data_IF_330438515384
#
_entry.id   IF_330438515384
#
_cell.length_a   1.000
_cell.length_b   1.000
_cell.length_c   1.000
_cell.angle_alpha   90.00
_cell.angle_beta   90.00
_cell.angle_gamma   90.00
#
_symmetry.space_group_name_H-M   'P 1'
#
loop_
_entity.id
_entity.type
_entity.pdbx_description
1 polymer ?
#
# COMPACT_ATOMS: atom_id res chain seq x y z
N UNK A 1 -15.00 10.67 -22.61
CA UNK A 1 -13.51 9.65 -22.41
C UNK A 1 -13.49 9.08 -21.11
N UNK A 2 -14.10 10.37 -20.16
CA UNK A 2 -14.07 9.63 -18.47
C UNK A 2 -14.74 8.34 -18.28
N UNK A 3 -15.80 8.36 -19.38
CA UNK A 3 -17.03 7.19 -18.67
C UNK A 3 -16.85 5.79 -19.49
N UNK A 4 -15.63 5.49 -20.43
CA UNK A 4 -15.86 4.20 -20.85
C UNK A 4 -14.13 3.36 -19.97
N UNK A 5 -13.61 4.72 -19.53
CA UNK A 5 -12.10 3.83 -18.14
C UNK A 5 -12.80 3.24 -17.49
N UNK A 6 -14.27 3.77 -16.51
CA UNK A 6 -14.63 2.83 -15.83
C UNK A 6 -15.14 1.40 -15.78
N UNK A 7 -15.70 1.22 -17.08
CA UNK A 7 -16.11 -0.25 -17.96
C UNK A 7 -15.40 -0.78 -17.76
N UNK A 8 -14.01 -0.92 -18.45
CA UNK A 8 -13.48 -2.01 -18.59
C UNK A 8 -12.92 -2.65 -17.07
N UNK A 9 -12.16 -1.91 -15.76
CA UNK A 9 -12.64 -2.33 -14.59
C UNK A 9 -13.45 -2.92 -14.04
N UNK A 10 -14.48 -2.85 -14.41
CA UNK A 10 -15.67 -3.13 -13.33
C UNK A 10 -16.12 -4.41 -14.11
N UNK A 11 -15.55 -4.83 -15.39
CA UNK A 11 -15.71 -6.17 -16.50
C UNK A 11 -14.92 -7.08 -15.98
N UNK A 12 -13.87 -6.50 -15.40
CA UNK A 12 -12.66 -7.55 -15.08
C UNK A 12 -13.54 -8.49 -13.42
N UNK A 13 -13.92 -7.40 -12.81
CA UNK A 13 -14.66 -7.26 -11.60
C UNK A 13 -15.56 -8.78 -11.42
N UNK A 14 -16.45 -7.92 -12.38
CA UNK A 14 -17.93 -8.46 -13.15
C UNK A 14 -17.90 -10.18 -13.28
N UNK A 15 -16.62 -10.95 -14.31
CA UNK A 15 -16.42 -11.81 -14.53
C UNK A 15 -15.53 -12.64 -13.35
N UNK A 16 -14.92 -12.41 -12.99
CA UNK A 16 -14.76 -12.81 -11.37
C UNK A 16 -15.99 -13.03 -10.56
N UNK A 17 -17.13 -12.56 -10.58
CA UNK A 17 -18.08 -12.82 -9.78
C UNK A 17 -19.51 -13.50 -10.79
N UNK A 18 -19.34 -13.80 -11.86
CA UNK A 18 -20.14 -14.20 -12.69
C UNK A 18 -19.90 -16.06 -12.74
N UNK A 19 -18.70 -16.24 -12.77
CA UNK A 19 -18.28 -17.15 -13.05
C UNK A 19 -18.28 -18.42 -11.73
N UNK A 20 -19.47 -18.00 -10.87
CA UNK A 20 -19.48 -18.11 -9.68
C UNK A 20 -21.10 -19.16 -9.67
N UNK A 21 -21.89 -19.45 -10.54
CA UNK A 21 -23.40 -18.88 -10.65
C UNK A 21 -23.39 -20.62 -11.30
N UNK A 22 -23.06 -21.11 -12.36
CA UNK A 22 -23.54 -22.22 -12.59
C UNK A 22 -22.20 -23.63 -12.73
N UNK A 23 -22.20 -24.39 -11.82
CA UNK A 23 -21.87 -26.10 -11.85
C UNK A 23 -22.17 -26.88 -10.99
N UNK A 24 -23.68 -27.25 -11.43
CA UNK A 24 -25.04 -28.14 -11.00
C UNK A 24 -24.39 -29.31 -11.99
N UNK A 25 -23.50 -29.82 -12.79
CA UNK A 25 -23.63 -31.13 -13.54
C UNK A 25 -23.20 -31.90 -13.48
N UNK A 26 -23.93 -33.42 -13.16
CA UNK A 26 -23.12 -35.05 -12.65
C UNK A 26 -22.78 -35.55 -13.54
N UNK A 27 -21.88 -36.70 -13.44
CA UNK A 27 -20.59 -37.55 -13.51
C UNK A 27 -20.57 -38.22 -15.06
N UNK A 28 -19.44 -37.79 -15.91
CA UNK A 28 -19.75 -38.53 -16.79
C UNK A 28 -18.42 -39.41 -16.57
N UNK A 29 -18.32 -40.64 -16.98
CA UNK A 29 -17.04 -42.17 -16.80
C UNK A 29 -16.03 -41.66 -16.85
N UNK A 30 -15.35 -41.96 -16.67
CA UNK A 30 -13.33 -41.74 -17.14
C UNK A 30 -13.48 -43.03 -18.35
N UNK A 31 -13.68 -41.85 -19.94
CA UNK A 31 -13.05 -42.63 -20.85
C UNK A 31 -11.51 -42.70 -20.68
N UNK A 32 -10.68 -43.73 -21.22
CA UNK A 32 -9.50 -43.34 -20.92
C UNK A 32 -8.97 -42.39 -22.41
N UNK A 33 -8.51 -41.53 -22.15
CA UNK A 33 -8.01 -39.82 -23.05
C UNK A 33 -6.75 -40.60 -23.26
N UNK A 34 -7.48 -40.79 -24.95
CA UNK A 34 -5.47 -41.24 -25.76
C UNK A 34 -4.55 -40.19 -25.55
N UNK A 35 -3.60 -40.35 -25.46
CA UNK A 35 -2.16 -39.42 -25.49
C UNK A 35 -2.77 -38.46 -26.65
N UNK A 36 -2.29 -36.74 -26.07
CA UNK A 36 -2.94 -35.82 -27.46
C UNK A 36 -1.47 -35.91 -28.03
N UNK A 37 -1.45 -36.13 -29.60
CA UNK A 37 -0.54 -35.67 -30.02
C UNK A 37 0.04 -34.40 -30.13
N UNK A 38 1.36 -34.15 -30.24
CA UNK A 38 2.17 -32.80 -30.33
C UNK A 38 1.07 -31.42 -30.86
N UNK A 39 0.76 -31.75 -32.22
CA UNK A 39 -0.02 -30.96 -33.06
C UNK A 39 -1.40 -30.57 -32.58
N UNK A 40 -2.18 -31.10 -31.54
CA UNK A 40 -3.36 -31.29 -31.40
C UNK A 40 -3.10 -30.39 -29.80
N UNK A 41 -2.20 -30.57 -28.99
CA UNK A 41 -1.72 -29.74 -27.77
C UNK A 41 -1.28 -27.98 -28.79
N UNK A 42 -0.91 -27.97 -29.66
CA UNK A 42 -0.80 -26.59 -30.40
C UNK A 42 -2.17 -25.91 -31.59
N UNK A 43 -2.91 -27.04 -31.52
CA UNK A 43 -4.14 -26.82 -32.29
C UNK A 43 -5.20 -26.22 -31.65
N UNK A 44 -5.08 -25.55 -30.47
CA UNK A 44 -5.81 -25.25 -29.51
C UNK A 44 -5.81 -23.74 -28.93
N UNK A 45 -4.26 -23.62 -29.09
CA UNK A 45 -3.91 -22.30 -28.85
C UNK A 45 -3.68 -20.99 -30.19
N UNK A 46 -4.69 -20.13 -29.77
CA UNK A 46 -4.55 -18.61 -30.42
C UNK A 46 -3.64 -17.63 -29.68
N UNK A 47 -3.24 -16.75 -30.65
CA UNK A 47 -2.51 -15.81 -30.43
C UNK A 47 -2.80 -13.97 -31.06
N UNK A 48 -3.46 -13.60 -29.67
CA UNK A 48 -3.86 -12.09 -30.10
C UNK A 48 -2.82 -10.90 -30.12
N UNK A 49 -2.55 -9.83 -30.99
CA UNK A 49 -1.98 -8.92 -30.57
C UNK A 49 -2.74 -7.78 -30.21
N UNK A 50 -1.94 -6.64 -29.01
CA UNK A 50 -3.12 -5.43 -29.34
C UNK A 50 -2.97 -4.59 -30.22
N UNK A 51 -3.75 -3.43 -30.94
CA UNK A 51 -3.79 -2.64 -31.46
C UNK A 51 -2.61 -2.20 -31.24
N UNK A 52 -1.90 -1.47 -30.25
CA UNK A 52 -0.53 -0.58 -30.68
C UNK A 52 0.91 -1.54 -31.21
N UNK A 53 0.53 -3.35 -30.77
CA UNK A 53 1.19 -4.16 -31.02
C UNK A 53 2.33 -4.69 -30.13
N UNK A 54 2.11 -3.86 -28.73
CA UNK A 54 2.65 -3.92 -27.66
C UNK A 54 2.97 -4.75 -26.48
N UNK A 55 1.61 -5.56 -26.92
CA UNK A 55 1.35 -6.91 -26.35
C UNK A 55 0.87 -7.95 -26.84
N UNK A 56 1.36 -9.15 -26.91
CA UNK A 56 0.93 -10.66 -27.45
C UNK A 56 0.04 -11.20 -26.46
N UNK A 57 -0.67 -11.91 -26.97
CA UNK A 57 -1.58 -13.16 -25.61
C UNK A 57 -1.69 -14.16 -26.48
N UNK A 58 -1.42 -15.42 -25.85
CA UNK A 58 -1.26 -16.69 -26.07
C UNK A 58 -2.34 -16.97 -25.20
N UNK A 59 -3.66 -17.65 -25.79
CA UNK A 59 -4.55 -18.62 -24.89
C UNK A 59 -5.40 -19.38 -25.83
N UNK A 60 -6.56 -20.23 -25.25
CA UNK A 60 -7.46 -20.81 -26.49
C UNK A 60 -8.66 -20.18 -26.99
N UNK A 61 -8.78 -19.05 -26.19
CA UNK A 61 -10.23 -18.22 -26.63
C UNK A 61 -9.61 -16.47 -27.05
N UNK A 62 -9.90 -16.83 -28.64
CA UNK A 62 -9.68 -15.24 -29.23
C UNK A 62 -10.16 -14.39 -28.28
N UNK A 63 -11.73 -14.19 -27.92
CA UNK A 63 -11.99 -12.95 -27.07
C UNK A 63 -11.40 -13.31 -25.36
N UNK A 64 -10.71 -14.23 -24.81
CA UNK A 64 -10.27 -13.70 -23.82
C UNK A 64 -8.69 -12.94 -23.98
N UNK A 65 -8.08 -13.76 -25.20
CA UNK A 65 -6.84 -13.16 -25.51
C UNK A 65 -6.95 -11.62 -25.63
N UNK A 66 -7.95 -11.28 -26.11
CA UNK A 66 -8.66 -9.75 -27.07
C UNK A 66 -8.56 -8.90 -25.53
N UNK A 67 -9.18 -8.94 -24.72
CA UNK A 67 -9.86 -8.70 -23.32
C UNK A 67 -8.13 -8.41 -22.88
N UNK A 68 -8.04 -9.46 -22.36
CA UNK A 68 -6.62 -9.48 -21.65
C UNK A 68 -5.73 -9.05 -22.65
N UNK A 69 -5.48 -8.65 -23.81
CA UNK A 69 -4.60 -7.96 -24.40
C UNK A 69 -4.81 -6.32 -24.24
N UNK A 70 -5.81 -5.53 -24.06
CA UNK A 70 -6.75 -4.56 -24.25
C UNK A 70 -6.38 -4.21 -22.46
N UNK A 71 -6.98 -4.81 -21.64
CA UNK A 71 -6.36 -4.53 -20.24
C UNK A 71 -5.08 -4.53 -19.71
N UNK A 72 -3.83 -5.00 -20.67
CA UNK A 72 -2.61 -5.42 -20.54
C UNK A 72 -2.07 -3.72 -20.86
N UNK A 73 -2.45 -3.63 -22.17
CA UNK A 73 -2.51 -2.02 -22.74
C UNK A 73 -2.79 -1.24 -22.25
N UNK A 74 -3.64 -1.02 -21.64
CA UNK A 74 -4.26 -0.16 -20.82
C UNK A 74 -3.83 0.04 -19.64
N UNK A 75 -3.13 -1.34 -18.78
CA UNK A 75 -2.41 -1.23 -17.84
C UNK A 75 -1.19 -0.35 -17.95
N UNK A 76 -0.38 -0.96 -18.97
CA UNK A 76 0.93 0.00 -19.52
C UNK A 76 1.12 1.40 -19.70
N UNK A 77 -0.20 1.93 -20.17
CA UNK A 77 0.02 3.00 -20.45
C UNK A 77 -1.02 3.95 -19.14
N UNK A 78 -1.07 3.35 -17.93
CA UNK A 78 -1.32 3.75 -16.81
C UNK A 78 0.01 3.65 -16.08
N UNK A 79 0.81 2.58 -15.94
CA UNK A 79 1.95 2.23 -15.14
C UNK A 79 2.34 3.59 -15.79
N UNK A 80 2.73 3.96 -17.20
CA UNK A 80 3.43 5.30 -17.91
C UNK A 80 3.09 6.48 -17.02
N UNK A 81 1.66 6.50 -17.21
CA UNK A 81 1.12 7.94 -16.52
C UNK A 81 1.06 8.44 -15.05
N UNK A 82 1.52 7.02 -14.19
CA UNK A 82 1.89 7.02 -12.50
C UNK A 82 2.97 7.71 -12.58
N UNK A 83 4.41 6.86 -13.41
CA UNK A 83 5.67 6.45 -13.05
C UNK A 83 6.61 7.59 -13.86
N UNK A 84 6.00 7.74 -14.66
CA UNK A 84 7.02 8.84 -16.22
C UNK A 84 7.73 8.43 -16.46
N UNK A 85 7.60 6.89 -16.65
CA UNK A 85 8.53 5.98 -17.43
C UNK A 85 8.09 5.69 -18.90
N UNK A 86 9.15 5.78 -19.50
CA UNK A 86 7.91 5.39 -21.17
C UNK A 86 8.15 4.02 -21.15
N UNK A 87 7.44 3.58 -22.17
CA UNK A 87 7.00 2.08 -22.35
C UNK A 87 8.39 1.43 -22.71
N UNK A 88 8.23 0.42 -22.40
CA UNK A 88 9.75 -0.43 -22.60
C UNK A 88 9.29 -1.22 -23.44
N UNK A 89 7.84 -1.62 -24.43
CA UNK A 89 7.79 -2.65 -25.13
C UNK A 89 7.49 -1.60 -26.31
N UNK A 90 7.51 -2.57 -27.79
CA UNK A 90 7.33 -2.20 -29.08
C UNK A 90 7.20 -3.13 -29.88
N UNK A 91 6.58 -3.12 -31.02
CA UNK A 91 6.48 -4.68 -31.87
C UNK A 91 7.36 -5.35 -32.39
N UNK A 92 8.57 -5.15 -32.20
CA UNK A 92 9.47 -6.03 -32.04
C UNK A 92 9.95 -6.54 -30.94
N UNK A 93 9.38 -6.11 -30.04
CA UNK A 93 9.42 -6.93 -28.44
C UNK A 93 8.36 -6.56 -27.61
N UNK A 94 7.37 -7.01 -27.90
CA UNK A 94 6.11 -7.15 -27.15
C UNK A 94 6.24 -7.65 -25.69
N UNK A 95 5.23 -7.34 -24.92
CA UNK A 95 4.86 -8.37 -23.75
C UNK A 95 4.21 -9.26 -24.05
N UNK A 96 4.64 -10.51 -23.69
CA UNK A 96 4.22 -11.71 -24.16
C UNK A 96 3.33 -12.42 -22.92
N UNK A 97 2.22 -12.30 -22.81
CA UNK A 97 1.06 -13.03 -22.25
C UNK A 97 0.68 -14.29 -22.39
N UNK A 98 0.94 -15.64 -21.71
CA UNK A 98 0.72 -16.54 -21.85
C UNK A 98 -0.69 -17.40 -20.92
N UNK A 99 -1.98 -17.81 -21.60
CA UNK A 99 -2.92 -17.94 -20.85
C UNK A 99 -3.37 -19.50 -20.71
N UNK A 100 -2.78 -20.22 -19.34
CA UNK A 100 -2.84 -21.76 -19.61
C UNK A 100 -4.43 -22.52 -18.75
N UNK A 101 -4.87 -22.94 -19.00
CA UNK A 101 -5.81 -23.28 -18.22
C UNK A 101 -5.38 -24.19 -17.55
N UNK A 102 -5.79 -24.28 -16.06
CA UNK A 102 -5.73 -25.42 -15.41
C UNK A 102 -5.63 -27.08 -15.62
N UNK A 103 -4.75 -27.73 -16.28
CA UNK A 103 -5.25 -29.15 -16.53
C UNK A 103 -5.29 -29.97 -15.06
N UNK A 104 -6.41 -30.56 -14.61
CA UNK A 104 -6.91 -31.44 -13.50
C UNK A 104 -6.63 -30.58 -12.16
N UNK A 105 -8.13 -30.90 -11.53
CA UNK A 105 -7.73 -30.44 -10.19
C UNK A 105 -7.53 -31.37 -9.34
N UNK A 106 -6.26 -30.54 -9.22
CA UNK A 106 -5.23 -29.92 -7.59
C UNK A 106 -5.38 -29.04 -7.11
N UNK A 107 -6.11 -29.01 -5.89
CA UNK A 107 -6.07 -27.96 -5.00
C UNK A 107 -5.04 -26.82 -4.71
N UNK A 108 -3.61 -27.19 -5.39
CA UNK A 108 -2.52 -26.28 -5.01
C UNK A 108 -1.92 -25.33 -5.76
N UNK A 109 -2.64 -24.81 -6.81
CA UNK A 109 -2.68 -23.49 -7.70
C UNK A 109 -3.38 -22.21 -8.33
N UNK A 110 -4.23 -21.97 -7.38
CA UNK A 110 -5.52 -20.93 -7.28
C UNK A 110 -4.21 -20.24 -8.10
N UNK A 111 -5.03 -19.77 -9.65
CA UNK A 111 -4.44 -18.55 -9.82
C UNK A 111 -2.48 -18.14 -9.70
N UNK A 112 -1.46 -19.13 -10.07
CA UNK A 112 0.00 -19.04 -10.24
C UNK A 112 0.01 -18.41 -11.22
N UNK A 113 1.31 -17.23 -11.59
CA UNK A 113 1.76 -16.69 -12.14
C UNK A 113 3.49 -16.64 -12.03
N UNK A 114 3.97 -17.24 -13.22
CA UNK A 114 5.24 -16.79 -13.11
C UNK A 114 5.84 -16.45 -14.61
N UNK A 115 7.28 -16.21 -13.98
CA UNK A 115 8.13 -14.83 -15.14
C UNK A 115 8.78 -15.58 -15.46
N UNK A 116 8.62 -16.23 -17.29
CA UNK A 116 9.07 -17.09 -18.31
C UNK A 116 10.85 -16.26 -18.47
N UNK A 117 10.16 -15.23 -18.78
CA UNK A 117 11.18 -14.10 -19.45
C UNK A 117 11.35 -12.49 -18.71
N UNK A 118 12.64 -12.62 -17.85
CA UNK A 118 12.05 -11.49 -17.15
C UNK A 118 11.84 -10.47 -17.73
N UNK A 119 11.29 -9.35 -17.38
CA UNK A 119 10.85 -8.17 -18.21
C UNK A 119 10.41 -8.48 -19.69
N UNK A 120 9.52 -9.70 -20.30
CA UNK A 120 9.06 -10.09 -21.55
C UNK A 120 7.83 -10.87 -22.04
N UNK A 121 8.38 -12.14 -21.07
CA UNK A 121 7.09 -13.15 -20.72
C UNK A 121 6.78 -13.30 -19.54
N UNK A 122 5.90 -13.65 -19.46
CA UNK A 122 4.58 -14.14 -18.23
C UNK A 122 3.84 -15.07 -18.61
N UNK A 123 3.76 -16.28 -17.64
CA UNK A 123 2.37 -17.38 -18.22
C UNK A 123 1.55 -17.13 -16.55
N UNK A 124 -0.04 -17.31 -17.30
CA UNK A 124 -1.15 -17.35 -16.59
C UNK A 124 -1.31 -18.25 -16.12
N UNK A 125 -1.38 -18.90 -15.06
CA UNK A 125 -2.20 -20.34 -15.13
C UNK A 125 -3.65 -19.93 -14.38
N UNK A 126 -4.74 -20.15 -14.98
CA UNK A 126 -5.89 -20.08 -14.32
C UNK A 126 -6.42 -18.24 -14.30
N UNK A 127 -5.97 -17.73 -14.91
CA UNK A 127 -6.15 -16.03 -14.40
C UNK A 127 -7.82 -15.50 -14.33
N UNK A 128 -8.69 -15.90 -14.55
CA UNK A 128 -9.99 -15.77 -14.31
C UNK A 128 -10.15 -15.52 -12.67
N UNK A 129 -9.64 -17.22 -12.05
CA UNK A 129 -9.70 -17.57 -10.91
C UNK A 129 -8.23 -16.31 -10.15
N UNK A 130 -7.58 -15.95 -10.80
CA UNK A 130 -6.55 -15.14 -10.07
C UNK A 130 -7.32 -13.67 -9.84
N UNK A 131 -6.71 -13.23 -8.41
CA UNK A 131 -7.07 -11.74 -7.86
C UNK A 131 -6.54 -11.06 -8.87
N UNK A 132 -7.31 -9.96 -9.18
CA UNK A 132 -6.90 -8.70 -10.09
C UNK A 132 -5.96 -8.28 -9.58
N UNK A 133 -5.66 -8.36 -8.72
CA UNK A 133 -4.45 -7.13 -7.61
C UNK A 133 -3.38 -8.19 -8.09
N UNK A 134 -3.07 -9.43 -7.64
CA UNK A 134 -2.20 -10.30 -8.39
C UNK A 134 -1.64 -10.09 -10.00
N UNK A 135 -2.38 -10.13 -10.66
CA UNK A 135 -2.60 -9.83 -11.94
C UNK A 135 -1.99 -8.71 -12.47
N UNK A 136 -2.02 -7.92 -11.96
CA UNK A 136 -1.43 -6.26 -12.13
C UNK A 136 -0.27 -6.17 -11.67
N UNK A 137 0.02 -6.52 -10.43
CA UNK A 137 1.51 -6.73 -9.76
C UNK A 137 2.60 -7.17 -11.27
N UNK A 138 2.02 -8.76 -11.05
CA UNK A 138 2.74 -9.28 -12.18
C UNK A 138 3.02 -8.12 -13.29
N UNK A 139 2.19 -7.89 -14.06
CA UNK A 139 2.22 -7.39 -15.39
C UNK A 139 3.34 -5.88 -14.79
N UNK A 140 2.93 -5.24 -13.83
CA UNK A 140 3.71 -4.35 -13.36
C UNK A 140 5.41 -4.50 -12.83
N UNK A 141 5.29 -5.80 -12.15
CA UNK A 141 6.82 -6.34 -11.65
C UNK A 141 7.62 -6.69 -13.69
N UNK A 142 7.09 -6.95 -14.42
CA UNK A 142 7.70 -7.53 -15.78
C UNK A 142 7.91 -6.11 -16.30
N UNK A 143 7.38 -4.71 -16.53
CA UNK A 143 6.91 -3.88 -17.25
C UNK A 143 8.29 -3.00 -16.25
N UNK A 144 8.53 -3.39 -14.93
CA UNK A 144 9.69 -2.31 -14.53
C UNK A 144 10.94 -3.42 -14.33
N UNK A 145 11.29 -4.63 -14.50
CA UNK A 145 11.96 -5.81 -14.93
C UNK A 145 12.79 -4.99 -16.26
N UNK A 146 11.86 -5.20 -17.42
CA UNK A 146 12.00 -4.53 -18.62
C UNK A 146 12.43 -3.38 -18.91
N UNK A 147 12.46 -2.28 -18.23
CA UNK A 147 12.44 -0.62 -17.89
C UNK A 147 14.25 -0.75 -17.33
N UNK A 148 13.95 -1.93 -16.44
CA UNK A 148 15.91 -1.67 -15.91
C UNK A 148 17.11 -2.56 -16.46
N UNK A 149 16.15 -3.48 -17.58
CA UNK A 149 17.14 -4.26 -18.46
C UNK A 149 17.20 -3.37 -19.78
N UNK A 150 16.87 -2.21 -20.34
CA UNK A 150 16.75 -1.37 -20.99
C UNK A 150 18.11 -0.39 -20.26
N UNK A 151 18.04 -0.25 -19.42
CA UNK A 151 18.53 1.16 -18.63
C UNK A 151 19.79 0.25 -18.22
N UNK A 152 20.04 -1.25 -17.76
CA UNK A 152 21.05 -1.83 -17.89
C UNK A 152 21.86 -1.86 -19.47
N UNK A 153 21.06 -2.33 -20.69
CA UNK A 153 21.80 -2.28 -21.67
C UNK A 153 22.52 -1.14 -22.21
N UNK A 154 22.07 0.23 -21.73
CA UNK A 154 22.87 1.33 -22.21
C UNK A 154 24.99 1.43 -21.64
N UNK A 155 24.44 -0.04 -20.75
CA UNK A 155 26.36 -0.48 -20.41
C UNK A 155 26.21 -1.56 -20.12
N UNK A 156 27.21 -1.77 -19.47
CA UNK A 156 27.59 -3.11 -19.04
C UNK A 156 26.96 -4.18 -19.05
N UNK A 157 26.90 -5.48 -19.89
CA UNK A 157 25.96 -6.76 -19.77
C UNK A 157 25.92 -7.18 -18.12
N UNK A 158 24.53 -6.60 -17.62
CA UNK A 158 24.65 -7.56 -15.94
C UNK A 158 24.87 -9.13 -15.95
N UNK A 159 25.30 -9.46 -15.25
CA UNK A 159 25.15 -11.04 -14.92
C UNK A 159 24.15 -11.67 -14.59
N UNK A 160 23.29 -10.46 -13.90
CA UNK A 160 21.54 -10.95 -13.78
C UNK A 160 21.08 -9.97 -14.05
N UNK A 161 19.42 -10.33 -14.84
CA UNK A 161 18.74 -9.49 -14.77
C UNK A 161 18.16 -8.72 -13.29
N UNK A 162 17.99 -7.30 -13.33
CA UNK A 162 17.87 -7.28 -12.06
C UNK A 162 16.16 -6.97 -11.81
N UNK A 163 15.66 -7.76 -10.67
CA UNK A 163 15.13 -7.73 -10.36
C UNK A 163 14.11 -6.53 -9.24
N UNK A 164 13.27 -5.63 -10.01
CA UNK A 164 12.31 -4.53 -9.06
C UNK A 164 11.99 -5.37 -8.00
N UNK A 165 12.39 -4.36 -6.67
CA UNK A 165 11.59 -4.72 -5.55
C UNK A 165 10.09 -4.83 -5.32
N UNK A 166 9.97 -6.18 -4.64
CA UNK A 166 7.80 -6.46 -4.55
C UNK A 166 7.15 -5.41 -3.85
N UNK A 167 7.94 -4.23 -3.16
CA UNK A 167 7.12 -2.98 -2.65
C UNK A 167 6.86 -2.20 -3.23
N UNK A 168 7.90 -1.46 -4.54
CA UNK A 168 7.89 -0.57 -5.80
C UNK A 168 6.92 -1.43 -6.73
N UNK A 169 6.53 -3.06 -6.97
CA UNK A 169 5.93 -3.43 -7.76
C UNK A 169 4.63 -3.68 -7.10
N UNK A 170 4.34 -3.87 -5.81
CA UNK A 170 2.98 -3.10 -5.32
C UNK A 170 2.67 -2.02 -5.20
N UNK A 171 3.70 -1.16 -5.09
CA UNK A 171 3.08 0.45 -4.88
C UNK A 171 2.81 1.07 -6.20
N UNK A 172 3.34 0.93 -7.62
CA UNK A 172 2.77 0.82 -8.79
C UNK A 172 1.74 0.29 -8.97
N UNK A 173 1.59 -1.32 -8.65
CA UNK A 173 0.34 -1.86 -8.93
C UNK A 173 -0.56 -1.39 -8.04
N UNK A 174 -0.75 -0.75 -7.22
CA UNK A 174 -1.68 0.01 -6.25
C UNK A 174 -2.19 1.20 -6.92
N UNK A 175 -1.27 2.09 -7.42
CA UNK A 175 -1.57 3.93 -7.92
C UNK A 175 -1.94 3.58 -9.14
N UNK A 176 -2.05 2.41 -10.32
CA UNK A 176 -2.95 2.69 -11.28
C UNK A 176 -4.12 2.39 -11.37
N UNK A 177 -4.92 2.01 -9.98
CA UNK A 177 -6.25 1.59 -9.40
C UNK A 177 -6.14 3.47 -8.75
N UNK A 178 -7.48 3.88 -9.33
CA UNK A 178 -8.03 5.02 -8.58
C UNK A 178 -8.74 4.83 -7.07
N UNK A 179 -8.92 3.61 -7.26
CA UNK A 179 -10.44 3.33 -5.75
C UNK A 179 -8.73 2.79 -4.44
N UNK A 180 -7.77 2.00 -5.13
CA UNK A 180 -7.12 1.05 -4.78
C UNK A 180 -6.13 2.55 -3.63
N UNK A 181 -5.56 3.51 -4.80
CA UNK A 181 -4.87 4.72 -4.01
C UNK A 181 -5.63 5.18 -2.85
N UNK A 182 -7.15 5.51 -3.42
CA UNK A 182 -7.97 5.92 -2.05
C UNK A 182 -7.92 5.53 -0.66
N UNK A 183 -7.78 3.92 -0.80
CA UNK A 183 -8.08 2.95 0.03
C UNK A 183 -6.75 3.10 1.01
N UNK A 184 -5.65 3.52 0.39
CA UNK A 184 -4.29 3.08 0.46
C UNK A 184 -3.77 4.98 1.57
N UNK A 185 -4.44 6.03 0.33
CA UNK A 185 -4.50 7.08 1.66
C UNK A 185 -4.93 6.86 2.84
N UNK A 186 -6.70 6.94 3.19
CA UNK A 186 -6.97 6.35 4.08
C UNK A 186 -6.39 5.59 4.75
N UNK A 187 -5.99 4.37 4.69
CA UNK A 187 -5.18 3.13 5.21
C UNK A 187 -3.95 3.73 6.58
N UNK A 188 -2.93 4.77 5.73
CA UNK A 188 -1.86 5.03 5.79
C UNK A 188 -2.55 6.45 7.42
N UNK A 189 -3.43 7.36 6.87
CA UNK A 189 -3.34 8.59 7.50
C UNK A 189 -4.60 7.77 9.03
N UNK A 190 -5.02 6.38 8.49
CA UNK A 190 -5.72 6.05 10.04
C UNK A 190 -4.59 5.25 11.00
N UNK A 191 -3.56 4.69 10.11
CA UNK A 191 -2.64 4.14 10.88
C UNK A 191 -1.81 5.40 11.70
N UNK A 192 -1.52 6.84 10.81
CA UNK A 192 -0.77 7.81 11.35
C UNK A 192 -1.67 8.35 12.76
N UNK A 193 -2.97 8.45 12.53
CA UNK A 193 -3.81 9.30 13.50
C UNK A 193 -3.37 8.65 14.48
N UNK A 194 -3.46 6.95 14.64
CA UNK A 194 -3.51 6.25 16.11
C UNK A 194 -1.80 5.90 16.51
N UNK A 195 -1.15 6.56 15.32
CA UNK A 195 0.55 6.42 16.24
C UNK A 195 0.76 5.07 16.24
N UNK A 196 0.69 3.76 14.72
CA UNK A 196 0.72 3.08 14.28
C UNK A 196 1.84 3.21 13.18
N UNK A 197 2.03 3.87 12.77
CA UNK A 197 2.73 4.13 11.50
C UNK A 197 4.08 4.57 11.79
N UNK A 198 5.09 3.81 11.70
CA UNK A 198 6.48 3.81 12.40
C UNK A 198 7.49 4.68 11.17
N UNK A 199 8.25 4.82 11.10
CA UNK A 199 9.14 5.80 10.61
C UNK A 199 9.53 5.67 9.08
N UNK A 200 9.35 6.48 7.99
CA UNK A 200 10.00 5.91 7.05
C UNK A 200 10.81 5.74 6.96
N UNK A 201 12.21 5.61 7.25
CA UNK A 201 13.37 5.04 7.82
C UNK A 201 12.79 3.49 7.80
N UNK A 202 12.73 3.33 9.55
CA UNK A 202 12.21 2.12 9.86
C UNK A 202 11.36 1.39 8.55
N UNK A 203 10.45 1.77 7.91
CA UNK A 203 9.57 1.02 7.40
C UNK A 203 10.79 0.89 5.88
N UNK A 204 11.66 1.52 5.21
CA UNK A 204 12.17 1.33 4.01
C UNK A 204 13.32 0.20 4.22
N UNK A 205 13.99 0.23 5.37
CA UNK A 205 14.74 -1.07 6.16
C UNK A 205 14.15 -2.41 5.52
N UNK A 206 12.83 -2.66 6.46
CA UNK A 206 12.21 -3.35 6.18
C UNK A 206 11.68 -3.86 5.18
N UNK A 207 11.84 -2.92 4.09
CA UNK A 207 11.10 -3.43 2.96
C UNK A 207 12.17 -3.62 1.75
N UNK A 208 13.64 -2.93 2.29
CA UNK A 208 14.97 -3.14 2.09
C UNK A 208 15.28 -5.01 2.04
N UNK A 209 15.01 -5.16 3.17
CA UNK A 209 15.50 -6.48 3.35
C UNK A 209 14.62 -7.62 2.35
N UNK A 210 13.54 -7.68 2.24
CA UNK A 210 12.50 -8.06 1.61
C UNK A 210 12.68 -8.46 0.28
N UNK A 211 13.51 -8.25 -0.71
CA UNK A 211 14.48 -7.82 -1.26
C UNK A 211 13.05 -8.05 -2.99
N UNK A 212 12.72 -8.98 -3.61
CA UNK A 212 12.06 -9.01 -4.67
C UNK A 212 10.29 -9.64 -3.74
N UNK A 213 10.26 -10.19 -2.68
CA UNK A 213 9.26 -10.52 -2.15
C UNK A 213 7.64 -9.16 -2.00
N UNK A 214 6.82 -9.51 -2.40
CA UNK A 214 5.52 -8.30 -2.82
C UNK A 214 5.16 -8.46 -1.04
N UNK A 215 4.87 -7.17 -0.38
CA UNK A 215 4.10 -7.26 0.88
C UNK A 215 2.75 -7.82 0.77
N UNK A 216 2.43 -8.60 2.10
CA UNK A 216 1.62 -9.02 2.42
C UNK A 216 0.77 -8.27 3.51
N UNK A 217 1.37 -7.71 4.28
CA UNK A 217 0.50 -6.79 5.26
C UNK A 217 -0.74 -5.38 4.56
N UNK A 218 -1.93 -5.44 5.06
CA UNK A 218 -2.36 -4.81 4.38
C UNK A 218 -1.95 -3.04 4.59
N UNK A 219 -0.96 -2.69 5.89
CA UNK A 219 -0.52 -1.51 6.06
C UNK A 219 0.41 -0.96 5.59
N UNK A 220 1.49 -2.33 4.98
CA UNK A 220 2.60 -2.03 4.30
C UNK A 220 2.26 -2.10 2.74
N UNK A 221 1.51 -2.54 2.52
CA UNK A 221 0.75 -2.54 1.00
C UNK A 221 0.05 -1.47 1.12
N UNK A 222 -0.42 -0.59 1.83
CA UNK A 222 -0.65 0.13 1.25
C UNK A 222 0.37 1.58 1.34
N UNK A 223 1.42 1.35 2.60
CA UNK A 223 2.39 2.04 2.81
C UNK A 223 3.09 2.34 1.05
N UNK A 224 3.27 1.30 0.66
CA UNK A 224 3.87 0.83 -0.56
C UNK A 224 3.24 2.27 -1.53
N UNK A 225 1.91 1.58 -1.73
CA UNK A 225 1.28 2.72 -2.77
C UNK A 225 1.26 3.87 -2.30
N UNK A 226 1.43 4.57 -1.00
CA UNK A 226 1.40 6.02 -0.23
C UNK A 226 2.81 6.44 -0.75
N UNK A 227 4.01 6.16 -0.82
CA UNK A 227 5.66 6.38 -0.90
C UNK A 227 5.68 6.33 -2.62
N UNK A 228 4.76 5.48 -3.13
CA UNK A 228 5.24 5.87 -4.63
C UNK A 228 4.35 6.51 -5.08
N UNK A 229 3.05 6.80 -4.80
CA UNK A 229 2.39 8.02 -5.18
C UNK A 229 3.13 9.42 -4.61
N UNK A 230 4.09 9.52 -3.77
CA UNK A 230 4.48 10.83 -2.95
C UNK A 230 5.93 10.66 -3.84
N UNK A 231 6.68 10.11 -4.72
CA UNK A 231 7.80 10.31 -5.42
C UNK A 231 6.93 10.46 -6.84
N UNK A 232 5.91 10.52 -6.86
CA UNK A 232 5.89 10.71 -8.84
C UNK A 232 4.74 11.66 -8.99
N UNK A 233 4.31 12.74 -7.44
CA UNK A 233 3.56 13.46 -7.62
C UNK A 233 4.20 14.57 -8.15
N UNK A 234 5.41 14.95 -8.05
CA UNK A 234 6.11 15.57 -8.56
C UNK A 234 6.74 16.43 -9.86
N UNK A 235 7.03 17.78 -10.32
CA UNK A 235 8.19 17.90 -11.87
C UNK A 235 9.01 16.50 -12.03
N UNK A 236 9.18 16.09 -13.08
CA UNK A 236 10.73 15.30 -13.02
C UNK A 236 10.17 13.83 -12.32
N UNK A 237 9.23 13.86 -12.50
CA UNK A 237 9.01 12.33 -11.64
C UNK A 237 9.48 10.87 -12.21
N UNK A 238 9.64 10.79 -13.80
CA UNK A 238 10.13 10.17 -14.41
C UNK A 238 11.36 9.72 -13.77
N UNK A 239 12.20 10.70 -13.76
CA UNK A 239 13.30 11.14 -13.34
C UNK A 239 13.59 10.51 -11.68
N UNK A 240 12.87 11.12 -11.21
CA UNK A 240 12.62 10.39 -9.83
C UNK A 240 12.28 8.80 -9.32
N UNK A 241 11.37 8.71 -10.12
CA UNK A 241 10.85 7.01 -9.82
C UNK A 241 12.09 5.95 -11.02
N UNK A 242 13.01 6.11 -11.39
CA UNK A 242 14.05 6.04 -12.31
C UNK A 242 15.21 5.18 -11.11
N UNK A 243 15.68 6.70 -10.55
CA UNK A 243 16.60 6.79 -9.70
C UNK A 243 16.17 6.46 -8.50
N UNK A 244 15.25 6.00 -7.78
CA UNK A 244 14.85 5.56 -7.00
C UNK A 244 14.65 3.65 -7.34
N UNK A 245 14.15 3.43 -8.47
CA UNK A 245 13.77 1.86 -8.98
C UNK A 245 15.35 1.46 -9.14
N UNK A 246 15.93 2.14 -9.62
CA UNK A 246 17.67 2.11 -9.73
C UNK A 246 18.50 1.43 -8.56
N UNK A 247 18.28 2.48 -7.99
CA UNK A 247 18.63 2.01 -6.26
C UNK A 247 18.41 1.13 -4.97
N UNK A 248 16.99 1.04 -5.16
CA UNK A 248 16.34 -0.50 -4.94
C UNK A 248 16.34 -1.83 -5.46
N UNK A 249 16.81 -1.59 -6.64
CA UNK A 249 17.21 -2.71 -7.29
C UNK A 249 18.49 -3.16 -7.26
N UNK A 250 19.56 -2.86 -6.87
CA UNK A 250 20.64 -2.86 -6.39
C UNK A 250 20.61 -3.60 -5.38
N UNK A 251 22.12 -4.86 -5.36
CA UNK A 251 22.07 -5.69 -5.09
C UNK A 251 22.44 -5.60 -2.94
N UNK A 252 22.84 -4.51 -2.67
CA UNK A 252 23.20 -4.25 -1.17
C UNK A 252 22.64 -2.90 -0.93
N UNK A 253 21.41 -2.72 -1.53
CA UNK A 253 20.54 -1.51 -0.73
C UNK A 253 19.76 -1.16 0.53
N UNK A 254 20.67 -0.45 1.68
CA UNK A 254 20.19 -0.20 2.74
C UNK A 254 18.87 1.21 2.52
N UNK A 255 18.60 1.20 3.61
CA UNK A 255 17.53 2.30 3.91
C UNK A 255 18.48 3.93 3.90
N UNK A 256 19.48 4.39 4.45
CA UNK A 256 20.13 5.46 3.44
C UNK A 256 20.42 5.38 2.15
N UNK A 257 21.02 4.29 1.30
CA UNK A 257 20.26 4.70 0.20
C UNK A 257 19.30 4.85 -0.84
N UNK A 258 18.52 4.31 0.05
CA UNK A 258 16.77 4.35 -0.56
C UNK A 258 16.65 5.72 0.02
N UNK A 259 16.76 6.28 1.40
CA UNK A 259 16.73 7.87 1.79
C UNK A 259 17.46 8.60 0.93
N UNK A 260 18.39 8.65 0.57
CA UNK A 260 18.97 9.54 -0.29
C UNK A 260 18.78 9.82 -1.81
N UNK A 261 18.15 8.80 -2.32
CA UNK A 261 17.38 8.34 -3.47
C UNK A 261 15.90 9.08 -3.49
N UNK A 262 15.39 9.45 -1.96
CA UNK A 262 14.44 9.93 -2.26
C UNK A 262 14.63 11.52 -2.16
N UNK A 263 15.57 11.50 -0.67
CA UNK A 263 16.11 12.94 -0.59
C UNK A 263 16.42 14.07 -1.82
N UNK A 264 17.49 13.20 -2.86
CA UNK A 264 17.55 13.96 -4.43
C UNK A 264 16.05 14.56 -4.90
N UNK A 265 14.99 13.78 -4.40
CA UNK A 265 14.14 14.45 -5.04
C UNK A 265 12.83 15.63 -4.75
N UNK A 266 13.61 15.43 -2.71
CA UNK A 266 12.98 16.53 -2.33
C UNK A 266 14.06 17.85 -1.48
N UNK A 267 13.63 18.64 -0.64
CA UNK A 267 14.74 19.51 -0.17
C UNK A 267 15.21 19.42 0.66
N UNK A 268 16.54 19.70 1.53
CA UNK A 268 17.11 19.38 2.58
C UNK A 268 16.47 19.18 3.89
N UNK A 269 15.67 19.75 3.86
CA UNK A 269 14.02 19.37 5.45
C UNK A 269 14.49 17.62 4.97
N UNK A 270 14.94 17.21 6.32
CA UNK A 270 15.02 15.31 6.80
C UNK A 270 14.01 14.97 6.13
N UNK A 271 13.84 13.84 5.48
CA UNK A 271 13.20 12.85 4.36
C UNK A 271 11.76 12.48 5.31
N UNK A 272 12.23 12.55 6.81
CA UNK A 272 11.37 12.21 7.39
C UNK A 272 10.14 13.36 7.86
N UNK A 273 10.48 14.25 8.01
CA UNK A 273 9.72 15.42 7.91
C UNK A 273 9.26 16.12 6.31
N UNK A 274 9.84 15.37 5.51
CA UNK A 274 9.04 15.38 4.33
C UNK A 274 7.78 14.48 4.13
N UNK A 275 7.98 13.35 4.87
CA UNK A 275 7.08 12.28 4.68
C UNK A 275 5.85 12.84 5.84
N UNK A 276 6.36 13.33 6.83
CA UNK A 276 5.34 13.51 7.54
C UNK A 276 4.18 15.15 7.22
N UNK A 277 4.78 15.72 6.53
CA UNK A 277 4.38 16.86 6.18
C UNK A 277 3.24 15.98 4.82
N UNK A 278 4.04 15.79 4.19
CA UNK A 278 2.99 14.55 3.26
C UNK A 278 1.99 13.98 3.44
N UNK A 279 1.87 13.05 4.59
CA UNK A 279 0.71 12.67 5.36
C UNK A 279 -0.36 13.94 5.91
N UNK A 280 0.32 14.64 6.60
CA UNK A 280 -0.19 15.96 6.80
C UNK A 280 -0.90 16.17 5.88
N UNK A 281 -0.14 16.50 4.91
CA UNK A 281 -1.36 17.47 3.18
C UNK A 281 -2.33 16.33 2.91
N UNK A 282 -2.35 15.33 2.64
CA UNK A 282 -3.19 13.92 2.57
C UNK A 282 -4.09 14.29 3.19
N UNK A 283 -3.83 14.45 4.57
CA UNK A 283 -5.11 14.47 5.90
C UNK A 283 -5.81 15.35 5.43
N UNK A 284 -5.79 16.98 5.04
CA UNK A 284 -6.52 17.88 5.14
C UNK A 284 -7.15 17.63 4.19
N UNK A 285 -6.62 17.13 2.76
CA UNK A 285 -7.50 16.84 1.49
C UNK A 285 -8.05 15.72 1.67
N UNK A 286 -8.27 14.93 2.53
CA UNK A 286 -9.21 13.65 2.97
C UNK A 286 -10.26 14.31 4.26
N UNK A 287 -9.87 15.49 5.23
CA UNK A 287 -10.74 15.65 6.15
C UNK A 287 -12.07 15.84 5.85
N UNK A 288 -12.67 14.74 5.65
CA UNK A 288 -14.29 14.84 4.77
C UNK A 288 -15.65 16.20 5.79
N UNK A 289 -15.79 16.93 4.93
CA UNK A 289 -17.53 18.04 5.25
C UNK A 289 -18.56 16.02 5.31
N UNK A 290 -18.74 16.26 6.44
CA UNK A 290 -19.79 14.98 6.39
C UNK A 290 -19.56 13.94 7.41
N UNK A 291 -18.42 13.91 8.47
CA UNK A 291 -18.35 12.99 9.29
C UNK A 291 -19.50 12.94 10.60
N UNK A 292 -20.22 12.31 11.06
CA UNK A 292 -20.78 12.12 12.23
C UNK A 292 -20.09 12.60 13.17
N UNK A 293 -20.56 13.55 14.03
CA UNK A 293 -19.71 14.06 15.35
C UNK A 293 -19.11 12.69 16.35
N UNK A 294 -19.96 11.29 16.21
CA UNK A 294 -19.40 10.12 16.64
C UNK A 294 -17.98 9.65 16.56
N UNK A 295 -17.93 9.50 15.09
CA UNK A 295 -16.73 9.03 14.28
C UNK A 295 -15.43 9.83 14.46
N UNK A 296 -16.00 11.32 14.41
CA UNK A 296 -14.79 12.43 15.04
C UNK A 296 -14.30 11.82 16.02
N UNK A 297 -15.07 11.72 17.69
CA UNK A 297 -14.60 11.52 18.57
C UNK A 297 -14.03 10.14 18.60
N UNK A 298 -14.52 9.26 17.85
CA UNK A 298 -13.59 7.84 17.94
C UNK A 298 -12.55 8.12 17.56
N UNK A 299 -11.90 8.76 16.32
CA UNK A 299 -11.18 9.29 15.53
C UNK A 299 -9.82 10.13 16.94
N UNK A 300 -10.49 10.93 17.42
CA UNK A 300 -9.72 11.87 18.47
C UNK A 300 -9.09 10.93 19.58
N UNK A 301 -10.28 9.82 20.03
CA UNK A 301 -9.78 8.76 21.21
C UNK A 301 -8.80 8.00 20.66
N UNK A 302 -8.94 7.31 19.49
CA UNK A 302 -7.89 6.88 18.56
C UNK A 302 -6.12 7.75 19.13
N UNK A 303 -6.71 8.75 18.31
CA UNK A 303 -5.33 9.52 18.56
C UNK A 303 -4.68 9.79 19.59
N UNK A 304 -5.17 9.85 20.85
CA UNK A 304 -5.18 9.87 22.17
C UNK A 304 -4.37 9.20 22.81
N UNK A 305 -4.60 7.58 22.16
CA UNK A 305 -3.56 6.17 22.13
C UNK A 305 -2.18 6.64 22.46
N UNK A 306 -1.56 6.24 22.93
CA UNK A 306 -0.39 6.29 23.01
C UNK A 306 0.96 5.17 22.67
N UNK A 307 1.35 4.94 21.40
CA UNK A 307 2.54 3.68 20.78
C UNK A 307 3.95 4.37 21.26
N UNK A 308 4.57 4.40 21.41
CA UNK A 308 5.96 4.77 22.09
C UNK A 308 6.74 3.86 20.86
N UNK A 309 6.92 2.44 20.99
CA UNK A 309 7.36 1.84 20.49
C UNK A 309 7.46 1.99 18.85
N UNK A 310 6.90 2.51 18.31
CA UNK A 310 7.13 3.09 17.14
C UNK A 310 7.82 4.17 16.73
N UNK A 311 8.44 4.77 18.01
CA UNK A 311 9.13 6.29 17.80
C UNK A 311 10.30 5.95 18.31
N UNK A 312 11.26 4.75 18.29
CA UNK A 312 12.22 4.37 18.95
C UNK A 312 12.77 4.53 20.24
N UNK A 313 11.55 3.88 20.82
CA UNK A 313 11.29 3.62 22.55
C UNK A 313 12.38 2.04 22.29
N UNK A 314 13.43 1.92 22.79
CA UNK A 314 14.39 0.71 23.25
C UNK A 314 13.38 -0.56 23.17
N UNK A 315 13.38 -1.64 22.06
CA UNK A 315 11.99 -2.31 21.53
C UNK A 315 11.83 -3.07 23.49
N UNK A 316 10.71 -2.97 23.78
CA UNK A 316 10.29 -3.79 24.52
C UNK A 316 9.88 -5.14 23.45
N UNK A 317 9.45 -6.57 23.81
CA UNK A 317 8.98 -7.56 23.25
C UNK A 317 7.31 -6.98 22.32
N UNK A 318 6.93 -6.22 22.21
CA UNK A 318 5.43 -5.82 21.99
C UNK A 318 5.57 -4.72 21.04
N UNK A 319 5.81 -4.15 20.09
CA UNK A 319 5.78 -2.98 19.51
C UNK A 319 4.68 -1.87 19.65
N UNK A 320 3.44 -2.75 20.12
CA UNK A 320 2.02 -2.21 20.22
C UNK A 320 1.89 -1.59 21.58
N UNK A 321 2.73 -1.95 22.42
CA UNK A 321 2.25 -1.68 23.66
C UNK A 321 1.36 -0.51 24.18
N UNK A 322 0.68 -0.05 25.01
CA UNK A 322 0.09 1.57 24.68
C UNK A 322 0.39 1.74 26.45
N UNK A 323 1.37 2.79 26.20
CA UNK A 323 1.57 3.58 27.21
C UNK A 323 0.71 4.78 27.79
N UNK A 324 0.44 4.70 29.05
CA UNK A 324 -0.23 5.85 29.96
C UNK A 324 0.30 7.13 30.11
N UNK A 325 -0.57 8.23 29.93
CA UNK A 325 0.21 9.21 29.86
C UNK A 325 0.96 10.15 30.99
N UNK A 326 0.71 9.29 32.35
CA UNK A 326 1.68 9.74 33.56
C UNK A 326 2.83 9.00 33.48
N UNK A 327 2.57 7.75 32.65
CA UNK A 327 4.40 7.13 32.10
C UNK A 327 4.77 7.57 31.12
N UNK A 328 4.61 8.30 30.07
CA UNK A 328 5.12 9.05 29.27
C UNK A 328 5.74 10.31 30.31
N UNK A 329 5.00 10.93 31.19
CA UNK A 329 5.19 11.71 32.03
C UNK A 329 6.98 11.54 32.79
N UNK A 330 6.93 10.07 33.28
CA UNK A 330 7.72 9.47 33.85
C UNK A 330 8.80 9.38 33.09
N UNK A 331 8.77 9.12 31.51
CA UNK A 331 9.94 9.18 30.60
C UNK A 331 10.53 10.07 29.98
N UNK A 332 10.08 11.30 30.52
CA UNK A 332 10.09 12.45 29.63
C UNK A 332 11.71 13.19 29.27
N UNK A 333 12.67 12.51 29.91
CA UNK A 333 13.94 12.34 29.70
C UNK A 333 14.47 11.72 28.80
N UNK A 334 13.69 10.79 28.17
CA UNK A 334 14.01 10.27 27.34
C UNK A 334 14.64 10.76 25.93
N UNK A 335 15.77 10.53 25.20
CA UNK A 335 16.02 10.92 23.81
C UNK A 335 14.58 11.18 22.40
N UNK A 336 14.18 9.79 22.96
CA UNK A 336 13.38 9.60 21.57
C UNK A 336 12.12 10.62 21.84
N UNK A 337 11.26 10.63 23.25
CA UNK A 337 9.85 11.51 23.60
C UNK A 337 9.88 12.55 23.06
N UNK A 338 11.14 13.73 22.88
CA UNK A 338 10.56 14.42 22.13
C UNK A 338 10.17 14.55 20.75
N UNK A 339 10.66 13.64 19.97
CA UNK A 339 10.30 13.66 19.52
C UNK A 339 8.51 13.11 18.92
N UNK A 340 8.41 12.01 19.58
CA UNK A 340 7.39 11.55 20.04
C UNK A 340 5.79 12.53 20.33
N UNK A 341 6.41 13.69 20.97
CA UNK A 341 5.48 14.26 21.30
C UNK A 341 5.06 15.26 20.02
N UNK A 342 6.06 15.71 19.12
CA UNK A 342 5.72 16.25 18.09
C UNK A 342 4.77 15.81 17.20
N UNK A 343 5.16 14.67 16.99
CA UNK A 343 4.14 13.75 15.70
C UNK A 343 2.77 13.41 16.60
N UNK A 344 2.98 13.04 18.24
CA UNK A 344 1.46 12.96 18.86
C UNK A 344 1.09 14.50 18.76
N UNK A 345 1.35 15.52 18.67
CA UNK A 345 0.70 16.68 18.77
C UNK A 345 0.14 17.35 17.42
N UNK A 346 0.74 16.89 15.94
CA UNK A 346 0.77 17.13 15.03
C UNK A 346 -1.12 15.86 14.90
N UNK A 347 -0.38 14.55 15.17
CA UNK A 347 -1.73 13.82 15.14
C UNK A 347 -3.16 13.96 15.84
N UNK A 348 -2.78 14.75 16.78
CA UNK A 348 -4.35 15.77 17.37
C UNK A 348 -4.72 16.94 16.47
N UNK A 349 -3.76 17.49 16.20
CA UNK A 349 -4.20 18.66 15.60
C UNK A 349 -5.33 18.28 13.98
N UNK A 350 -4.60 17.19 13.61
CA UNK A 350 -5.14 16.69 11.79
C UNK A 350 -6.36 15.78 12.53
N UNK A 351 -6.28 14.90 13.56
CA UNK A 351 -7.98 14.54 14.15
C UNK A 351 -8.91 15.49 14.47
N UNK A 352 -8.26 16.71 14.54
CA UNK A 352 -9.56 17.78 15.14
C UNK A 352 -9.78 19.10 13.80
N UNK A 353 -8.91 18.54 12.85
CA UNK A 353 -9.28 19.78 12.25
C UNK A 353 -10.32 19.80 11.21
N UNK A 354 -11.06 20.89 11.40
CA UNK A 354 -12.21 21.52 10.64
C UNK A 354 -13.22 21.00 11.62
N UNK A 355 -12.64 20.51 12.74
CA UNK A 355 -13.98 20.10 14.00
C UNK A 355 -14.55 21.10 14.60
N UNK A 356 -15.27 20.75 15.62
CA UNK A 356 -16.21 21.68 16.40
C UNK A 356 -15.08 22.29 18.22
N UNK A 357 -15.56 23.42 18.64
CA UNK A 357 -14.46 24.18 19.77
C UNK A 357 -14.62 22.97 20.67
N UNK A 358 -15.46 21.87 21.53
CA UNK A 358 -14.92 20.26 22.14
C UNK A 358 -14.01 19.98 21.66
N UNK A 359 -13.65 19.22 20.60
CA UNK A 359 -12.65 18.79 20.01
C UNK A 359 -11.30 19.24 19.93
N UNK A 360 -11.34 20.41 19.14
CA UNK A 360 -10.52 21.05 19.36
C UNK A 360 -9.72 21.72 20.44
N UNK A 361 -10.30 22.08 21.77
CA UNK A 361 -10.04 22.23 22.89
C UNK A 361 -9.54 20.86 23.74
N UNK A 362 -9.84 19.65 23.57
CA UNK A 362 -8.94 18.37 23.83
C UNK A 362 -7.49 18.62 23.40
N UNK A 363 -7.65 18.37 22.16
CA UNK A 363 -6.54 18.39 21.17
C UNK A 363 -5.15 19.26 21.75
N UNK A 364 -5.93 20.82 22.23
CA UNK A 364 -4.89 22.00 21.99
C UNK A 364 -4.60 22.00 24.01
N UNK A 365 -5.34 20.96 24.94
CA UNK A 365 -4.87 20.82 26.39
C UNK A 365 -4.01 19.57 26.18
N UNK A 366 -3.96 18.52 25.12
CA UNK A 366 -2.96 17.26 25.04
C UNK A 366 -1.61 17.76 24.56
N UNK A 367 -1.92 18.63 23.36
CA UNK A 367 -0.83 19.89 22.57
C UNK A 367 -0.12 20.52 23.84
N UNK A 368 -0.48 20.84 24.52
CA UNK A 368 0.25 22.34 25.33
C UNK A 368 0.69 20.77 26.97
N UNK A 369 0.12 19.78 27.04
CA UNK A 369 0.87 18.81 27.64
C UNK A 369 2.04 18.67 27.25
N UNK A 370 2.07 18.01 25.69
CA UNK A 370 2.89 16.98 25.01
C UNK A 370 4.23 18.57 25.13
N UNK A 371 4.21 19.54 24.55
CA UNK A 371 4.71 21.26 24.86
C UNK A 371 5.66 21.20 25.70
N UNK A 372 4.58 20.86 26.87
CA UNK A 372 5.40 21.20 28.39
C UNK A 372 6.55 19.97 28.69
N UNK A 373 6.32 18.39 27.82
CA UNK A 373 7.18 17.42 28.28
C UNK A 373 8.45 17.99 27.67
N UNK A 374 8.04 18.55 26.54
CA UNK A 374 8.82 18.68 24.96
C UNK A 374 10.30 19.95 26.30
N UNK A 375 9.41 20.66 26.47
CA UNK A 375 10.16 22.06 27.75
C UNK A 375 10.35 21.82 28.64
N UNK A 376 10.93 20.39 29.14
CA UNK A 376 11.27 20.47 30.41
C UNK A 376 10.78 20.60 31.71
N UNK A 377 9.39 20.91 31.74
CA UNK A 377 8.25 21.67 32.67
C UNK A 377 8.16 20.81 33.89
N UNK A 378 8.23 21.46 35.02
CA UNK A 378 8.69 20.44 36.58
C UNK A 378 7.16 19.62 36.33
N UNK A 379 7.36 18.35 37.13
CA UNK A 379 6.50 17.36 37.04
C UNK A 379 5.10 17.83 37.62
N UNK A 380 5.22 18.26 38.94
CA UNK A 380 3.93 19.01 39.36
C UNK A 380 3.18 20.21 38.41
N UNK A 381 4.33 20.61 37.15
CA UNK A 381 3.15 21.54 35.85
C UNK A 381 2.26 20.77 35.09
N UNK A 382 3.24 19.80 34.70
CA UNK A 382 2.96 18.65 34.22
C UNK A 382 1.47 17.90 34.43
N UNK A 383 1.52 17.47 35.76
CA UNK A 383 0.59 16.06 36.29
C UNK A 383 -0.58 17.67 36.33
N UNK A 384 -0.33 18.88 36.57
CA UNK A 384 -1.76 20.06 36.23
C UNK A 384 -2.00 20.02 34.52
N UNK A 385 -1.49 20.06 33.95
CA UNK A 385 -1.37 20.02 32.18
C UNK A 385 -2.20 18.69 31.96
N UNK A 386 -1.82 17.82 32.64
CA UNK A 386 -2.69 16.16 32.31
C UNK A 386 -3.93 16.37 32.89
N UNK A 387 -3.98 16.78 34.00
CA UNK A 387 -5.63 16.45 34.67
C UNK A 387 -6.43 17.91 33.96
N UNK A 388 -6.21 18.96 33.71
CA UNK A 388 -7.21 20.09 32.68
C UNK A 388 -7.20 19.23 31.32
N UNK A 389 -6.49 18.61 30.35
CA UNK A 389 -6.01 17.38 29.22
C UNK A 389 -7.66 16.80 29.59
N UNK A 390 -7.32 15.81 30.47
CA UNK A 390 -8.44 14.52 31.09
C UNK A 390 -10.13 15.44 31.41
N UNK A 391 -10.07 16.18 32.02
CA UNK A 391 -10.90 16.86 32.19
C UNK A 391 -11.99 17.71 30.97
N UNK A 392 -10.70 17.77 30.07
CA UNK A 392 -11.40 18.73 28.88
C UNK A 392 -11.95 17.38 27.99
N UNK A 393 -11.27 15.84 28.10
CA UNK A 393 -11.47 14.95 27.57
C UNK A 393 -13.14 14.22 27.84
N UNK A 394 -13.15 14.69 29.60
CA UNK A 394 -14.58 14.06 29.95
C UNK A 394 -15.74 14.88 29.41
N UNK A 395 -15.89 16.01 28.86
CA UNK A 395 -16.70 16.92 28.50
C UNK A 395 -17.09 16.46 26.94
N UNK A 396 -16.79 16.14 26.18
CA UNK A 396 -16.65 15.32 25.08
C UNK A 396 -18.51 14.33 24.94
N UNK A 397 -19.01 15.05 23.69
CA UNK A 397 -20.23 13.97 23.84
C UNK A 397 -19.92 12.56 23.88
N UNK A 398 -20.79 11.48 24.28
CA UNK A 398 -20.80 10.29 24.17
C UNK A 398 -19.49 9.33 24.78
N UNK A 399 -18.95 9.99 25.97
CA UNK A 399 -18.72 9.17 27.15
C UNK A 399 -19.30 9.07 28.10
N UNK A 400 -20.23 8.46 27.75
CA UNK A 400 -21.38 7.00 28.64
C UNK A 400 -20.35 5.94 28.97
N UNK A 401 -20.46 5.50 30.06
CA UNK A 401 -19.64 4.19 30.10
C UNK A 401 -19.55 3.39 29.35
N UNK A 402 -18.34 2.57 29.25
CA UNK A 402 -18.28 1.60 27.69
C UNK A 402 -19.45 0.09 28.27
N UNK A 403 -20.25 0.09 27.28
CA UNK A 403 -21.05 -1.18 27.07
C UNK A 403 -19.71 -2.37 28.16
N UNK A 404 -20.49 -2.79 29.10
CA UNK A 404 -19.79 -3.81 29.83
C UNK A 404 -19.53 -3.56 30.98
N UNK A 405 -19.51 -2.76 32.05
CA UNK A 405 -19.65 -2.52 33.39
C UNK A 405 -20.97 -2.99 34.02
N UNK A 406 -21.80 -2.95 34.01
CA UNK A 406 -23.03 -3.73 34.41
C UNK A 406 -22.69 -5.29 34.84
N UNK A 407 -22.48 -5.11 36.35
CA UNK A 407 -21.98 -6.15 37.27
C UNK A 407 -23.23 -7.06 37.26
N UNK A 408 -23.72 -8.16 36.75
CA UNK A 408 -24.71 -9.34 37.03
C UNK A 408 -24.53 -10.25 38.05
N UNK A 409 -24.96 -9.07 39.08
CA UNK A 409 -24.84 -10.14 40.55
C UNK A 409 -25.28 -8.63 41.38
N UNK A 410 -26.71 -8.46 41.84
CA UNK A 410 -27.63 -8.18 42.70
C UNK A 410 -28.96 -9.04 42.70
N UNK A 411 -29.28 -10.30 42.67
CA UNK A 411 -30.65 -10.88 42.81
C UNK A 411 -31.01 -10.88 44.59
N UNK A 412 -31.62 -10.34 44.71
CA UNK A 412 -32.18 -10.57 46.41
C UNK A 412 -33.60 -11.16 46.40
N UNK A 413 -33.94 -11.96 47.59
CA UNK A 413 -33.68 -13.42 47.69
C UNK A 413 -35.15 -13.98 47.29
#
# INVERSE_FOLDING_TARGET
VLAFTAAAGLLLDTLCTAARADTVSAPASPEAAAPLTFPELLGGLRVSTSPSGRVVVIGRTPIENLQVSQWAEDLIARVGAVTGLPCPYERDRPLTLELRAQAGGGAASEGAVSTVEPGARLVFNDIVRMPAERAREAVCGCLLSATLLRAASAGAAPEAAPEPPGWIVCGVARNVSAPQRAEDGRTVLDAWEQGRLDTLAVFLERMGAGGSAVPTGRLDRARCGFVVAWVTAGRGRGDAFSRLLATASGASTNAADLGSALAGTFTPVGLEEAWDRRVLREAHVVSRPGQSTAESVGRLRAALLLYPGLCGMPQSAEPYRTVGWPELIDMREQAWVSEFCIRKSNALRVATAGRGGEMVRVADAYCALLTGIRGGKSERKLKRLLDAAVAAEKELPGIGTPPGSENPGEGTP
#
